data_IF_003037176391
#
_entry.id   IF_003037176391
#
_cell.length_a   1.000
_cell.length_b   1.000
_cell.length_c   1.000
_cell.angle_alpha   90.00
_cell.angle_beta   90.00
_cell.angle_gamma   90.00
#
_symmetry.space_group_name_H-M   'P 1'
#
loop_
_entity.id
_entity.type
_entity.pdbx_description
1 polymer ?
#
# COMPACT_ATOMS: atom_id res chain seq x y z
N UNK A 1 -3.20 19.73 21.39
CA UNK A 1 -2.56 18.10 21.75
C UNK A 1 -1.23 18.89 21.71
N UNK A 2 -0.17 17.92 22.80
CA UNK A 2 0.75 17.93 22.50
C UNK A 2 1.67 17.32 21.48
N UNK A 3 2.14 17.77 20.35
CA UNK A 3 2.74 17.35 19.48
C UNK A 3 2.97 15.59 19.72
N UNK A 4 3.97 15.22 20.92
CA UNK A 4 4.17 13.76 21.33
C UNK A 4 2.51 12.69 21.57
N UNK A 5 1.42 13.36 22.14
CA UNK A 5 0.48 12.65 21.66
C UNK A 5 -0.32 11.99 20.95
N UNK A 6 -0.42 13.26 19.97
CA UNK A 6 -0.64 13.08 18.11
C UNK A 6 -0.31 12.14 17.38
N UNK A 7 1.56 12.35 17.72
CA UNK A 7 2.46 11.07 17.21
C UNK A 7 2.11 9.43 17.48
N UNK A 8 1.85 9.75 18.47
CA UNK A 8 1.73 7.84 19.41
C UNK A 8 0.33 7.66 19.08
N UNK A 9 -0.55 8.73 18.84
CA UNK A 9 -1.84 7.88 18.31
C UNK A 9 -1.66 7.77 16.74
N UNK A 10 -1.04 8.17 16.05
CA UNK A 10 -1.15 8.75 14.73
C UNK A 10 -0.28 7.00 14.37
N UNK A 11 0.76 6.97 15.27
CA UNK A 11 1.34 5.37 14.95
C UNK A 11 1.11 3.99 15.10
N UNK A 12 -0.05 3.92 16.57
CA UNK A 12 -1.20 3.14 16.97
C UNK A 12 -2.13 2.78 15.74
N UNK A 13 -2.30 3.87 15.37
CA UNK A 13 -3.21 3.79 14.21
C UNK A 13 -2.91 2.86 12.81
N UNK A 14 -1.67 3.48 12.21
CA UNK A 14 -0.63 2.64 11.19
C UNK A 14 -0.68 1.24 11.55
N UNK A 15 0.25 0.88 12.54
CA UNK A 15 -0.04 -0.22 13.17
C UNK A 15 -1.50 -1.13 13.33
N UNK A 16 -1.95 -0.36 13.62
CA UNK A 16 -3.49 -1.53 13.65
C UNK A 16 -3.91 -1.91 12.11
N UNK A 17 -3.85 -0.62 11.41
CA UNK A 17 -4.40 -0.66 9.82
C UNK A 17 -3.23 -1.79 9.44
N UNK A 18 -1.94 -1.80 9.72
CA UNK A 18 -0.65 -2.66 8.91
C UNK A 18 -1.06 -4.34 9.86
N UNK A 19 -1.10 -4.12 10.51
CA UNK A 19 -1.59 -5.73 11.08
C UNK A 19 -3.19 -6.56 10.92
N UNK A 20 -4.34 -5.65 10.01
CA UNK A 20 -5.29 -6.19 9.70
C UNK A 20 -4.84 -6.53 8.34
N UNK A 21 -4.02 -6.04 7.49
CA UNK A 21 -3.76 -6.24 6.18
C UNK A 21 -3.02 -7.46 6.49
N UNK A 22 -2.15 -7.64 7.81
CA UNK A 22 -0.94 -9.00 7.65
C UNK A 22 -2.35 -9.67 7.55
N UNK A 23 -2.96 -9.96 8.51
CA UNK A 23 -3.97 -10.74 8.85
C UNK A 23 -4.75 -11.18 7.82
N UNK A 24 -5.25 -10.55 7.43
CA UNK A 24 -6.54 -11.06 6.88
C UNK A 24 -5.89 -10.79 5.17
N UNK A 25 -6.19 -12.00 4.46
CA UNK A 25 -5.33 -12.16 2.78
C UNK A 25 -6.93 -11.48 1.93
N UNK A 26 -7.85 -11.74 2.47
CA UNK A 26 -9.01 -10.89 1.70
C UNK A 26 -9.72 -10.07 1.86
N UNK A 27 -8.62 -8.80 2.09
CA UNK A 27 -9.88 -7.58 1.92
C UNK A 27 -10.20 -6.95 0.57
N UNK A 28 -11.03 -6.70 0.97
CA UNK A 28 -12.25 -6.36 -0.38
C UNK A 28 -12.13 -4.68 -0.90
N UNK A 29 -11.80 -3.82 0.27
CA UNK A 29 -11.56 -2.81 0.00
C UNK A 29 -11.36 -1.49 1.09
N UNK A 30 -10.33 -0.49 1.09
CA UNK A 30 -10.48 0.44 1.92
C UNK A 30 -11.03 1.64 1.86
N UNK A 31 -11.26 1.92 2.55
CA UNK A 31 -11.84 3.68 2.79
C UNK A 31 -12.14 4.51 3.76
N UNK A 32 -12.09 5.94 3.39
CA UNK A 32 -12.14 7.17 4.30
C UNK A 32 -13.65 7.35 4.82
N UNK A 33 -14.33 7.32 6.28
CA UNK A 33 -15.40 7.30 6.79
C UNK A 33 -15.83 8.78 7.13
N UNK A 34 -16.73 9.63 6.46
CA UNK A 34 -16.71 11.19 6.47
C UNK A 34 -17.00 10.96 8.31
N UNK A 35 -16.43 11.71 8.83
CA UNK A 35 -16.58 11.77 10.28
C UNK A 35 -15.37 12.95 10.31
N UNK A 36 -16.46 13.97 11.02
CA UNK A 36 -16.06 15.41 11.32
C UNK A 36 -14.99 15.54 12.99
N UNK A 37 -15.91 14.80 13.56
CA UNK A 37 -15.48 14.76 15.45
C UNK A 37 -15.02 13.43 15.65
N UNK A 38 -14.17 13.30 16.51
CA UNK A 38 -14.34 11.99 17.19
C UNK A 38 -15.07 12.15 18.34
N UNK A 39 -16.19 11.56 18.54
CA UNK A 39 -17.78 11.58 19.34
C UNK A 39 -17.17 10.48 20.25
N UNK A 40 -16.71 9.47 20.16
CA UNK A 40 -16.80 8.24 21.07
C UNK A 40 -14.93 7.76 21.16
N UNK A 41 -14.68 7.58 22.29
CA UNK A 41 -13.35 7.04 22.62
C UNK A 41 -13.23 6.11 22.27
N UNK A 42 -13.01 5.70 20.74
CA UNK A 42 -12.95 4.75 19.93
C UNK A 42 -12.00 5.03 19.06
N UNK A 43 -11.24 3.39 18.44
CA UNK A 43 -10.25 4.05 17.24
C UNK A 43 -11.20 4.12 16.49
N UNK A 44 -10.48 4.92 15.33
CA UNK A 44 -10.80 5.32 13.99
C UNK A 44 -11.23 4.92 12.63
N UNK A 45 -9.95 3.62 13.68
CA UNK A 45 -10.00 2.57 12.02
C UNK A 45 -11.06 1.46 12.49
N UNK A 46 -12.44 1.04 11.75
CA UNK A 46 -13.79 0.50 11.57
C UNK A 46 -12.76 -0.79 10.53
N UNK A 47 -13.37 -1.69 11.13
CA UNK A 47 -12.84 -2.95 10.08
C UNK A 47 -14.08 -4.00 10.36
N UNK A 48 -14.90 -4.04 9.22
CA UNK A 48 -16.07 -5.37 9.14
C UNK A 48 -15.84 -5.36 7.69
N UNK A 49 -16.71 -6.84 7.56
CA UNK A 49 -16.61 -7.93 6.51
C UNK A 49 -15.59 -7.43 5.67
N UNK A 50 -14.51 -7.97 6.15
CA UNK A 50 -13.53 -7.27 5.06
C UNK A 50 -13.02 -6.29 4.40
N UNK A 51 -13.16 -5.36 5.06
CA UNK A 51 -13.44 -3.55 4.82
C UNK A 51 -12.84 -3.19 5.50
N UNK A 52 -11.72 -2.21 5.46
CA UNK A 52 -11.23 -1.27 5.89
C UNK A 52 -11.98 0.38 6.24
N UNK A 53 -11.91 0.41 7.04
CA UNK A 53 -12.72 2.38 7.00
C UNK A 53 -11.80 2.71 8.03
N UNK A 54 -11.45 4.12 7.49
CA UNK A 54 -10.46 5.17 8.25
C UNK A 54 -11.36 6.52 8.80
N UNK A 55 -11.76 7.07 9.32
CA UNK A 55 -12.40 7.98 9.72
C UNK A 55 -11.88 9.28 9.61
N UNK A 56 -12.25 10.31 9.04
CA UNK A 56 -11.80 11.69 8.14
C UNK A 56 -11.14 12.33 8.79
N UNK A 57 -11.66 12.67 10.13
CA UNK A 57 -11.13 13.96 10.81
C UNK A 57 -9.20 13.13 11.71
N UNK A 58 -9.30 12.19 11.58
CA UNK A 58 -7.50 11.82 11.86
C UNK A 58 -6.93 11.85 10.61
N UNK A 59 -7.12 11.81 9.62
CA UNK A 59 -6.66 11.38 8.14
C UNK A 59 -5.31 13.08 8.44
N UNK A 60 -5.52 14.01 8.44
CA UNK A 60 -4.27 15.27 8.48
C UNK A 60 -3.66 14.79 9.49
N UNK A 61 -3.87 13.92 10.72
CA UNK A 61 -2.69 14.03 11.56
C UNK A 61 -1.72 13.07 11.30
N UNK A 62 -2.62 12.01 11.02
CA UNK A 62 -1.54 10.43 10.34
C UNK A 62 -0.70 10.93 9.28
N UNK A 63 -1.43 11.78 8.11
CA UNK A 63 -0.62 11.61 6.75
C UNK A 63 0.45 13.17 7.61
N UNK A 64 0.08 13.52 8.12
CA UNK A 64 1.37 14.80 8.17
C UNK A 64 2.51 13.95 8.88
N UNK A 65 2.04 13.06 10.05
CA UNK A 65 3.38 12.36 10.91
C UNK A 65 3.75 11.52 9.83
N UNK A 66 2.96 10.68 9.08
CA UNK A 66 3.67 9.98 8.18
C UNK A 66 4.76 10.31 7.27
N UNK A 67 4.40 11.97 6.66
CA UNK A 67 5.50 12.67 5.69
C UNK A 67 6.64 13.39 6.04
N UNK A 68 6.50 13.72 7.79
CA UNK A 68 7.39 14.11 8.54
C UNK A 68 8.57 13.32 8.91
N UNK A 69 8.22 11.82 9.22
CA UNK A 69 8.75 10.71 9.70
C UNK A 69 9.58 9.90 8.48
N UNK A 70 8.36 9.78 7.29
CA UNK A 70 9.19 9.06 6.06
C UNK A 70 10.33 9.85 5.29
N UNK A 71 11.01 11.20 5.13
CA UNK A 71 11.87 11.68 4.30
C UNK A 71 12.67 11.63 5.68
N UNK A 72 12.68 11.48 6.91
CA UNK A 72 13.93 11.70 7.60
C UNK A 72 14.31 9.93 7.54
N UNK A 73 13.59 9.44 7.55
CA UNK A 73 13.96 7.59 7.64
C UNK A 73 14.51 7.45 6.18
N UNK A 74 13.93 8.47 4.87
CA UNK A 74 14.29 8.02 3.82
C UNK A 74 15.87 8.72 3.67
N UNK A 75 16.11 9.43 4.21
CA UNK A 75 17.45 10.09 4.21
C UNK A 75 18.53 9.55 4.85
N UNK A 76 17.74 8.74 6.39
CA UNK A 76 18.76 7.71 7.18
C UNK A 76 19.09 6.25 6.39
N UNK A 77 18.15 6.09 5.42
CA UNK A 77 18.24 4.63 4.47
C UNK A 77 19.19 4.83 3.35
N UNK A 78 19.45 6.27 2.76
CA UNK A 78 20.16 6.21 1.97
C UNK A 78 21.62 6.43 2.28
N UNK A 79 22.06 7.10 3.51
CA UNK A 79 23.24 7.36 3.97
C UNK A 79 23.41 5.57 4.94
N UNK A 80 22.75 4.61 4.91
CA UNK A 80 22.65 3.37 5.57
C UNK A 80 22.84 3.31 6.63
N UNK A 81 22.67 4.58 7.24
CA UNK A 81 22.59 4.52 9.16
C UNK A 81 20.88 4.29 10.06
N UNK A 82 19.69 3.46 8.85
CA UNK A 82 18.51 3.37 9.28
C UNK A 82 18.76 1.92 9.69
N UNK A 83 18.75 1.99 10.97
CA UNK A 83 18.06 0.09 12.08
C UNK A 83 17.36 -0.43 11.52
N UNK A 84 17.25 -1.53 11.40
CA UNK A 84 15.61 -2.39 10.77
C UNK A 84 14.90 -2.54 11.57
N UNK A 85 14.51 -1.87 13.30
CA UNK A 85 13.58 -2.02 13.93
C UNK A 85 13.01 -0.10 13.14
N UNK A 86 13.76 0.34 12.32
CA UNK A 86 12.95 1.75 12.13
C UNK A 86 12.29 1.15 10.52
N UNK A 87 13.56 0.40 9.64
CA UNK A 87 13.10 -0.17 8.83
C UNK A 87 11.23 -0.83 8.25
N UNK A 88 11.05 -1.58 9.85
CA UNK A 88 9.73 -2.27 9.89
C UNK A 88 8.63 -0.65 10.10
N UNK A 89 9.23 0.15 10.76
CA UNK A 89 8.05 1.25 11.10
C UNK A 89 8.23 2.07 10.07
N UNK A 90 9.59 2.42 9.11
CA UNK A 90 9.61 3.03 7.73
C UNK A 90 8.29 2.35 6.91
N UNK A 91 8.58 0.98 6.63
CA UNK A 91 7.07 0.63 5.74
C UNK A 91 5.40 0.86 6.11
N UNK A 92 5.18 0.56 7.69
CA UNK A 92 3.99 1.04 8.36
C UNK A 92 3.60 2.37 7.96
N UNK A 93 4.50 3.20 8.10
CA UNK A 93 4.39 4.76 7.40
C UNK A 93 3.84 4.58 6.01
N UNK A 94 4.90 4.00 5.21
CA UNK A 94 4.51 3.94 3.81
C UNK A 94 3.01 3.16 3.50
N UNK A 95 3.08 2.15 4.08
CA UNK A 95 1.21 1.40 4.18
C UNK A 95 0.16 2.79 4.31
N UNK A 96 0.12 3.23 5.82
CA UNK A 96 -0.75 4.59 5.55
C UNK A 96 -0.47 5.84 5.28
N UNK A 97 0.49 5.90 4.42
CA UNK A 97 0.78 7.31 3.53
C UNK A 97 -0.05 6.93 2.37
N UNK A 98 -0.11 6.18 1.47
CA UNK A 98 -0.10 5.45 0.01
C UNK A 98 -1.77 5.08 0.44
N UNK A 99 -2.22 4.87 1.42
CA UNK A 99 -3.17 4.35 1.57
C UNK A 99 -4.41 5.45 1.61
N UNK A 100 -3.92 6.55 2.27
CA UNK A 100 -4.36 7.76 2.46
C UNK A 100 -4.21 8.86 0.66
N UNK A 101 -2.96 8.68 0.00
CA UNK A 101 -3.00 9.19 -1.12
C UNK A 101 -1.75 8.61 -1.87
N UNK A 102 -2.10 7.79 -2.49
CA UNK A 102 -1.34 6.53 -3.36
C UNK A 102 -0.98 7.70 -5.01
N UNK A 103 -1.40 8.75 -5.10
CA UNK A 103 -0.68 9.56 -6.04
C UNK A 103 0.95 10.12 -5.69
N UNK A 104 1.39 9.86 -4.84
CA UNK A 104 2.82 10.15 -4.41
C UNK A 104 3.65 9.10 -4.99
N UNK A 105 4.44 9.76 -6.24
CA UNK A 105 5.55 8.75 -7.07
C UNK A 105 6.54 7.87 -6.03
N UNK A 106 7.23 9.24 -5.25
CA UNK A 106 8.08 9.09 -4.19
C UNK A 106 7.81 7.75 -3.14
N UNK A 107 6.91 8.18 -2.85
CA UNK A 107 6.50 6.46 -1.86
C UNK A 107 6.34 5.09 -2.29
N UNK A 108 5.95 5.32 -3.48
CA UNK A 108 6.08 3.80 -4.66
C UNK A 108 7.95 3.58 -4.83
N UNK A 109 8.86 4.67 -5.04
CA UNK A 109 9.60 4.59 -5.17
C UNK A 109 10.60 4.16 -3.85
N UNK A 110 9.98 4.58 -2.79
CA UNK A 110 10.53 4.24 -1.60
C UNK A 110 10.53 2.66 -1.30
N UNK A 111 8.99 2.39 -1.71
CA UNK A 111 8.79 1.01 -1.68
C UNK A 111 9.51 -0.03 -2.85
N UNK A 112 9.95 0.40 -3.99
CA UNK A 112 10.48 -0.42 -4.66
C UNK A 112 12.03 0.09 -4.05
N UNK A 113 12.55 0.59 -3.01
CA UNK A 113 13.97 0.81 -2.87
C UNK A 113 14.00 -0.12 -1.66
N UNK A 114 13.50 -0.53 -0.83
CA UNK A 114 12.97 -1.27 0.33
C UNK A 114 12.76 -3.25 0.00
N UNK A 115 12.43 -3.19 -1.44
CA UNK A 115 12.00 -4.66 -2.02
C UNK A 115 13.42 -5.05 -3.42
N UNK A 116 14.34 -3.81 -3.70
CA UNK A 116 15.47 -4.39 -3.83
C UNK A 116 16.66 -4.75 -2.67
N UNK A 117 15.98 -4.08 -1.76
CA UNK A 117 17.36 -4.50 -0.45
C UNK A 117 16.67 -5.85 0.41
N UNK A 118 15.38 -6.54 -0.33
CA UNK A 118 15.35 -7.73 0.13
C UNK A 118 14.41 -7.31 1.93
N UNK A 119 13.99 -6.18 1.89
CA UNK A 119 13.00 -5.95 3.18
C UNK A 119 12.42 -6.14 2.80
N UNK A 120 11.17 -6.27 1.82
CA UNK A 120 9.75 -6.26 1.91
C UNK A 120 9.74 -7.02 0.95
N UNK A 121 8.49 -8.75 1.32
CA UNK A 121 8.23 -10.00 0.19
C UNK A 121 7.31 -9.19 -0.61
N UNK A 122 7.35 -9.59 -2.09
CA UNK A 122 7.14 -9.23 -3.20
C UNK A 122 5.36 -9.39 -3.42
N UNK A 123 4.86 -10.58 -2.69
CA UNK A 123 3.90 -11.02 -2.59
C UNK A 123 3.14 -10.26 -1.56
N UNK A 124 3.45 -10.27 -0.89
CA UNK A 124 2.69 -9.00 -0.05
C UNK A 124 2.76 -7.73 -0.06
N UNK A 125 3.04 -7.62 -1.85
CA UNK A 125 3.25 -5.80 -2.17
C UNK A 125 2.56 -6.10 -3.10
N UNK A 126 2.44 -7.44 -4.00
CA UNK A 126 1.30 -7.66 -4.82
C UNK A 126 0.01 -7.27 -4.03
N UNK A 127 -0.32 -8.29 -2.43
CA UNK A 127 -1.57 -7.72 -2.52
C UNK A 127 -1.90 -6.56 -1.44
N UNK A 128 -0.66 -5.44 -1.08
CA UNK A 128 -1.19 -4.75 -0.68
C UNK A 128 -1.45 -3.74 -2.06
N UNK A 129 -0.79 -4.03 -3.13
CA UNK A 129 -0.51 -2.92 -4.30
C UNK A 129 -2.26 -3.01 -4.85
N UNK A 130 -3.01 -4.40 -4.83
CA UNK A 130 -4.41 -4.85 -4.62
C UNK A 130 -5.70 -3.87 -3.94
N UNK A 131 -5.16 -3.59 -2.73
CA UNK A 131 -5.76 -3.26 -2.16
C UNK A 131 -6.09 -1.33 -1.91
N UNK A 132 -4.89 -0.92 -2.54
CA UNK A 132 -4.80 0.38 -2.70
C UNK A 132 -5.70 0.39 -4.27
N UNK A 133 -5.56 -0.36 -5.18
CA UNK A 133 -6.23 -0.47 -6.58
C UNK A 133 -7.44 -0.56 -6.35
N UNK A 134 -8.40 -1.38 -5.10
CA UNK A 134 -9.30 -1.54 -5.00
C UNK A 134 -9.91 0.03 -4.42
N UNK A 135 -9.12 0.87 -3.75
CA UNK A 135 -9.91 1.97 -3.17
C UNK A 135 -9.53 3.15 -3.90
N UNK A 136 -8.94 3.68 -5.29
CA UNK A 136 -8.69 4.52 -6.38
C UNK A 136 -8.02 3.50 -7.23
N UNK A 137 -8.70 3.12 -8.25
CA UNK A 137 -8.72 2.81 -9.46
C UNK A 137 -8.14 3.03 -10.33
N UNK A 138 -7.88 4.71 -10.06
CA UNK A 138 -7.10 5.22 -11.34
C UNK A 138 -5.94 6.26 -11.57
N UNK A 139 -5.48 5.17 -10.13
CA UNK A 139 -3.63 5.28 -9.86
C UNK A 139 -3.14 4.52 -10.48
N UNK A 140 -2.40 5.27 -11.69
CA UNK A 140 -1.51 5.14 -12.63
C UNK A 140 0.07 4.71 -11.73
N UNK A 141 0.76 5.05 -10.83
CA UNK A 141 1.75 4.74 -9.77
C UNK A 141 1.21 3.30 -9.31
N UNK A 142 0.43 3.05 -8.95
CA UNK A 142 -0.08 1.54 -8.40
C UNK A 142 0.09 0.67 -9.22
N UNK A 143 -0.43 0.97 -10.79
CA UNK A 143 -0.44 -0.13 -11.46
C UNK A 143 1.06 -0.33 -11.99
N UNK A 144 1.59 0.74 -11.68
CA UNK A 144 3.21 0.03 -12.46
C UNK A 144 4.25 -0.18 -11.45
N UNK A 145 3.31 0.19 -10.18
CA UNK A 145 5.07 -0.58 -9.20
C UNK A 145 4.55 -2.14 -8.89
N UNK A 146 2.58 -2.39 -9.59
CA UNK A 146 2.51 -3.73 -9.40
C UNK A 146 3.18 -4.58 -10.48
N UNK A 147 2.97 -3.81 -11.79
CA UNK A 147 4.25 -4.27 -12.98
C UNK A 147 5.40 -4.63 -13.02
N UNK A 148 5.83 -3.65 -12.49
CA UNK A 148 7.19 -4.00 -11.40
C UNK A 148 7.58 -4.81 -10.99
N UNK A 149 7.10 -5.19 -9.75
CA UNK A 149 6.85 -6.87 -9.14
C UNK A 149 6.28 -7.85 -9.50
N UNK A 150 5.65 -7.82 -10.68
CA UNK A 150 5.53 -9.39 -11.69
C UNK A 150 6.46 -9.20 -12.74
N UNK A 151 7.34 -8.44 -13.40
CA UNK A 151 8.64 -8.15 -13.71
C UNK A 151 9.33 -9.22 -12.82
N UNK A 152 9.50 -8.41 -11.53
CA UNK A 152 10.80 -9.01 -10.83
C UNK A 152 10.80 -10.53 -10.81
N UNK A 153 9.14 -11.10 -10.76
CA UNK A 153 9.12 -12.25 -10.47
C UNK A 153 8.93 -13.28 -11.81
N UNK A 154 8.81 -13.22 -12.83
CA UNK A 154 8.82 -13.45 -14.15
C UNK A 154 10.27 -13.83 -14.20
N UNK A 155 11.50 -12.87 -14.29
CA UNK A 155 12.31 -12.30 -14.66
C UNK A 155 13.14 -13.71 -13.58
N UNK A 156 12.83 -13.39 -12.21
CA UNK A 156 13.83 -14.72 -11.33
C UNK A 156 13.16 -16.15 -11.77
N UNK A 157 11.50 -16.24 -12.40
CA UNK A 157 11.43 -17.62 -12.57
C UNK A 157 12.07 -17.80 -13.88
N UNK A 158 12.26 -17.44 -15.20
CA UNK A 158 12.94 -17.51 -16.23
C UNK A 158 14.06 -17.90 -16.13
N UNK A 159 14.51 -16.97 -15.21
CA UNK A 159 16.39 -17.53 -15.09
C UNK A 159 16.75 -18.65 -14.03
N UNK A 160 15.47 -19.28 -13.79
CA UNK A 160 15.33 -20.36 -12.60
C UNK A 160 15.11 -21.66 -13.73
N UNK A 161 14.25 -21.33 -15.41
CA UNK A 161 13.54 -22.54 -16.10
C UNK A 161 12.39 -22.58 -15.42
N UNK A 162 12.04 -21.88 -14.79
CA UNK A 162 10.78 -22.08 -14.00
C UNK A 162 9.92 -21.72 -14.75
N UNK A 163 8.77 -22.71 -15.45
CA UNK A 163 7.26 -21.93 -15.89
C UNK A 163 6.58 -21.47 -14.87
N UNK A 164 5.83 -20.24 -15.19
CA UNK A 164 5.34 -19.07 -14.65
C UNK A 164 3.67 -19.46 -14.61
N UNK A 165 3.25 -19.73 -13.15
CA UNK A 165 1.90 -20.71 -12.63
C UNK A 165 0.33 -19.85 -13.17
N UNK A 166 -0.09 -20.40 -13.65
CA UNK A 166 -1.40 -19.77 -14.16
C UNK A 166 -2.10 -18.76 -13.39
N UNK A 167 -1.82 -19.19 -11.82
CA UNK A 167 -2.45 -18.37 -10.98
C UNK A 167 -2.04 -17.13 -10.82
N UNK A 168 -1.01 -16.97 -11.29
CA UNK A 168 -0.35 -15.13 -11.37
C UNK A 168 -1.04 -14.80 -12.19
N UNK A 169 -1.20 -15.26 -13.26
CA UNK A 169 -1.64 -14.60 -14.30
C UNK A 169 -3.07 -14.34 -14.25
N UNK A 170 -4.10 -15.13 -13.70
CA UNK A 170 -5.58 -15.43 -12.96
C UNK A 170 -5.84 -14.42 -11.67
N UNK A 171 -4.95 -14.26 -11.22
CA UNK A 171 -4.47 -13.32 -9.85
C UNK A 171 -4.83 -11.93 -10.52
N UNK A 172 -4.08 -11.46 -11.34
CA UNK A 172 -4.02 -10.65 -12.33
C UNK A 172 -4.90 -9.93 -13.56
N UNK A 173 -5.75 -11.03 -14.17
CA UNK A 173 -6.99 -10.54 -14.34
C UNK A 173 -8.16 -10.27 -13.83
N UNK A 174 -7.94 -10.89 -12.66
CA UNK A 174 -8.75 -10.67 -11.00
C UNK A 174 -8.58 -9.45 -11.09
N UNK A 175 -7.59 -8.38 -10.70
CA UNK A 175 -7.72 -7.05 -10.19
C UNK A 175 -7.52 -6.20 -11.53
N UNK A 176 -7.23 -6.19 -12.42
CA UNK A 176 -7.42 -5.64 -13.71
C UNK A 176 -9.19 -5.74 -13.77
N UNK A 177 -9.98 -6.81 -13.66
CA UNK A 177 -11.21 -7.29 -13.75
C UNK A 177 -12.06 -6.22 -12.83
N UNK A 178 -11.37 -6.39 -11.79
CA UNK A 178 -12.04 -5.30 -10.37
C UNK A 178 -11.80 -3.84 -10.56
N UNK A 179 -11.04 -3.74 -11.19
CA UNK A 179 -10.60 -2.14 -11.12
C UNK A 179 -11.51 -1.66 -12.34
N UNK A 180 -11.49 -2.14 -13.44
CA UNK A 180 -12.47 -2.12 -14.59
C UNK A 180 -14.14 -1.91 -14.68
N UNK A 181 -14.40 -2.63 -13.25
CA UNK A 181 -15.57 -2.00 -12.71
C UNK A 181 -16.16 -0.97 -11.80
N UNK A 182 -14.99 -0.34 -11.22
CA UNK A 182 -15.10 0.15 -10.11
C UNK A 182 -15.01 1.37 -10.72
N UNK A 183 -14.40 1.87 -12.16
CA UNK A 183 -14.05 3.24 -12.95
C UNK A 183 -14.90 2.79 -14.57
N UNK A 184 -16.15 3.23 -15.03
CA UNK A 184 -15.72 3.14 -16.39
C UNK A 184 -14.59 3.71 -17.31
N UNK A 185 -14.02 3.59 -18.60
CA UNK A 185 -13.36 4.05 -19.24
C UNK A 185 -12.03 4.12 -18.31
N UNK A 186 -11.36 2.92 -17.41
CA UNK A 186 -10.53 2.80 -16.88
C UNK A 186 -9.03 2.15 -17.65
N UNK A 187 -8.45 3.57 -19.05
CA UNK A 187 -7.19 3.55 -19.53
C UNK A 187 -6.59 2.94 -18.72
N UNK A 188 -5.92 3.40 -17.51
CA UNK A 188 -4.24 2.33 -17.12
C UNK A 188 -4.93 0.89 -16.57
N UNK A 189 -6.28 1.02 -16.42
CA UNK A 189 -6.47 -0.92 -16.02
C UNK A 189 -6.42 -1.69 -17.49
N UNK A 190 -7.03 -1.39 -18.71
CA UNK A 190 -6.66 -1.48 -19.79
C UNK A 190 -5.26 -1.89 -20.63
N UNK A 191 -4.52 -0.39 -20.29
CA UNK A 191 -2.74 -0.49 -20.63
C UNK A 191 -2.26 -1.77 -19.81
N UNK A 192 -2.66 -1.84 -18.07
CA UNK A 192 -2.02 -2.65 -17.91
C UNK A 192 -2.14 -4.26 -18.38
N UNK A 193 -3.36 -4.64 -18.79
CA UNK A 193 -4.29 -5.36 -18.87
C UNK A 193 -3.18 -5.78 -20.28
N UNK A 194 -3.03 -4.80 -21.86
CA UNK A 194 -2.16 -5.56 -22.77
C UNK A 194 -1.28 -5.77 -22.57
N UNK A 195 -0.35 -4.81 -21.34
CA UNK A 195 1.08 -5.44 -20.95
C UNK A 195 1.38 -6.72 -20.36
N UNK A 196 0.23 -7.22 -20.08
CA UNK A 196 0.39 -8.51 -19.14
C UNK A 196 -0.07 -9.70 -20.03
N UNK A 197 -0.16 -8.85 -21.55
CA UNK A 197 -0.54 -10.40 -22.79
C UNK A 197 0.54 -10.52 -23.41
N UNK A 198 1.64 -9.80 -22.98
CA UNK A 198 2.94 -9.58 -24.04
C UNK A 198 3.94 -10.24 -23.17
#
# INVERSE_FOLDING_TARGET
MSSTEGDAMSNRILRTIKKIIENDQNIVEFDIIPTPYNLKNKSPVVYEDHSIGLESWCIKHIYNYACSNLFEYYDQLKKGKLSYMKMGEFNDLLIGALLINPHVTTFWNMKRELIERELLNVDDELYFSKIVISHKAKVSDAFAYRRWLLQRIINKMCSMNIEVPYTLLQNEFSVIHMASQKSPNNYHSWNHRICAEC
#
